data_IF_383039818111
#
_entry.id   IF_383039818111
#
_cell.length_a   1.000
_cell.length_b   1.000
_cell.length_c   1.000
_cell.angle_alpha   90.00
_cell.angle_beta   90.00
_cell.angle_gamma   90.00
#
_symmetry.space_group_name_H-M   'P 1'
#
loop_
_entity.id
_entity.type
_entity.pdbx_description
1 polymer ?
#
# COMPACT_ATOMS: atom_id res chain seq x y z
N UNK A 1 -0.92 6.35 -19.84
CA UNK A 1 -1.24 4.73 -19.23
C UNK A 1 0.23 4.20 -19.70
N UNK A 2 1.00 4.21 -18.93
CA UNK A 2 2.02 3.16 -18.61
C UNK A 2 1.92 1.69 -18.35
N UNK A 3 3.11 0.85 -18.74
CA UNK A 3 2.51 -0.55 -18.87
C UNK A 3 2.17 -0.94 -17.32
N UNK A 4 2.40 -0.33 -16.33
CA UNK A 4 2.40 -0.19 -14.75
C UNK A 4 0.88 0.06 -14.32
N UNK A 5 0.71 0.96 -14.96
CA UNK A 5 -0.91 1.63 -14.67
C UNK A 5 -1.69 0.86 -15.25
N UNK A 6 -1.32 0.37 -16.50
CA UNK A 6 -1.86 -0.56 -17.53
C UNK A 6 -2.72 -1.72 -16.38
N UNK A 7 -1.37 -2.53 -16.01
CA UNK A 7 -1.38 -3.80 -14.80
C UNK A 7 -2.35 -3.18 -14.29
N UNK A 8 -2.47 -2.72 -13.66
CA UNK A 8 -2.77 -2.38 -11.94
C UNK A 8 -4.47 -1.70 -12.41
N UNK A 9 -5.08 -1.12 -13.46
CA UNK A 9 -6.13 -0.69 -13.57
C UNK A 9 -7.03 -2.58 -13.76
N UNK A 10 -5.78 -3.39 -14.53
CA UNK A 10 -6.55 -4.35 -14.91
C UNK A 10 -7.01 -5.76 -13.66
N UNK A 11 -5.89 -5.53 -12.91
CA UNK A 11 -5.83 -5.97 -11.36
C UNK A 11 -7.27 -5.55 -10.38
N UNK A 12 -7.47 -4.10 -10.63
CA UNK A 12 -8.64 -3.96 -10.13
C UNK A 12 -10.04 -4.12 -10.34
N UNK A 13 -9.90 -4.38 -11.49
CA UNK A 13 -11.24 -4.80 -12.53
C UNK A 13 -11.28 -6.43 -12.67
N UNK A 14 -10.42 -7.15 -12.30
CA UNK A 14 -10.15 -8.57 -12.55
C UNK A 14 -11.41 -8.77 -11.52
N UNK A 15 -11.51 -10.26 -12.38
CA UNK A 15 -13.01 -10.91 -11.80
C UNK A 15 -12.57 -11.96 -10.49
N UNK A 16 -12.84 -12.11 -9.76
CA UNK A 16 -11.72 -12.89 -8.54
C UNK A 16 -13.20 -13.84 -8.30
N UNK A 17 -14.04 -13.64 -8.85
CA UNK A 17 -14.97 -14.58 -8.21
C UNK A 17 -16.04 -14.71 -7.20
N UNK A 18 -16.67 -15.41 -6.82
CA UNK A 18 -18.13 -15.00 -5.45
C UNK A 18 -17.49 -16.74 -4.76
N UNK A 19 -17.08 -16.54 -3.61
CA UNK A 19 -16.92 -17.37 -2.37
C UNK A 19 -18.04 -17.64 -1.57
N UNK A 20 -18.38 -18.73 -1.43
CA UNK A 20 -20.00 -19.28 -0.29
C UNK A 20 -19.42 -18.38 1.08
N UNK A 21 -18.08 -18.19 1.70
CA UNK A 21 -18.12 -17.14 2.39
C UNK A 21 -17.83 -15.75 2.50
N UNK A 22 -17.81 -15.60 1.58
CA UNK A 22 -17.87 -13.70 0.78
C UNK A 22 -19.22 -13.26 1.82
N UNK A 23 -19.55 -13.16 3.54
CA UNK A 23 -20.58 -12.71 4.15
C UNK A 23 -21.17 -11.31 3.54
N UNK A 24 -19.99 -10.55 2.77
CA UNK A 24 -20.41 -9.21 2.58
C UNK A 24 -21.52 -9.28 0.80
N UNK A 25 -21.58 -10.51 0.20
CA UNK A 25 -21.82 -10.19 -1.50
C UNK A 25 -23.34 -9.79 -1.37
N UNK A 26 -24.23 -8.87 -0.47
CA UNK A 26 -25.11 -7.97 -0.60
C UNK A 26 -24.99 -6.80 -0.63
N UNK A 27 -23.82 -6.19 -0.69
CA UNK A 27 -23.26 -4.96 -1.37
C UNK A 27 -22.88 -4.81 -2.40
N UNK A 28 -22.23 -5.83 -3.21
CA UNK A 28 -21.15 -6.46 -4.16
C UNK A 28 -19.83 -6.34 -3.75
N UNK A 29 -19.11 -6.55 -4.88
CA UNK A 29 -17.94 -7.11 -4.42
C UNK A 29 -17.01 -6.22 -5.05
N UNK A 30 -15.51 -5.64 -4.86
CA UNK A 30 -14.86 -4.45 -4.97
C UNK A 30 -14.34 -4.55 -6.45
N UNK A 31 -13.99 -5.79 -7.29
CA UNK A 31 -13.98 -5.59 -8.76
C UNK A 31 -15.64 -5.68 -9.23
N UNK A 32 -16.39 -5.80 -8.79
CA UNK A 32 -17.93 -5.39 -9.14
C UNK A 32 -18.13 -3.79 -9.33
N UNK A 33 -18.17 -3.36 -7.96
CA UNK A 33 -17.72 -1.97 -8.08
C UNK A 33 -17.16 -1.09 -9.23
N UNK A 34 -15.73 -1.87 -9.19
CA UNK A 34 -14.78 -1.20 -10.21
C UNK A 34 -14.46 -1.33 -11.79
N UNK A 35 -16.02 -1.84 -11.89
CA UNK A 35 -15.93 -2.19 -13.75
C UNK A 35 -16.33 -0.69 -14.55
N UNK A 36 -16.79 0.55 -13.50
CA UNK A 36 -17.44 1.75 -14.12
C UNK A 36 -16.39 2.57 -13.60
N UNK A 37 -15.63 2.18 -12.98
CA UNK A 37 -14.76 3.27 -12.34
C UNK A 37 -13.15 3.98 -13.19
N UNK A 38 -12.84 5.25 -13.42
CA UNK A 38 -11.94 5.56 -13.57
C UNK A 38 -10.27 6.23 -12.60
N UNK A 39 -9.82 5.65 -12.16
CA UNK A 39 -9.47 5.27 -11.44
C UNK A 39 -8.22 6.65 -11.36
N UNK A 40 -7.70 6.60 -12.80
CA UNK A 40 -6.72 7.78 -12.97
C UNK A 40 -6.93 9.12 -12.70
N UNK A 41 -8.50 9.29 -13.07
CA UNK A 41 -9.31 10.60 -12.60
C UNK A 41 -9.96 10.88 -11.02
N UNK A 42 -9.57 9.51 -10.37
CA UNK A 42 -10.19 10.07 -8.96
C UNK A 42 -9.26 10.52 -8.58
N UNK A 43 -9.68 11.42 -7.14
CA UNK A 43 -8.60 11.47 -6.35
C UNK A 43 -7.18 10.51 -5.48
N UNK A 44 -6.36 10.86 -5.38
CA UNK A 44 -5.16 10.33 -4.33
C UNK A 44 -5.66 9.52 -2.91
N UNK A 45 -6.27 11.01 -2.38
CA UNK A 45 -6.92 10.43 -1.23
C UNK A 45 -8.32 11.17 -1.01
N UNK A 46 -9.35 10.49 -0.05
CA UNK A 46 -10.26 11.11 0.29
C UNK A 46 -10.48 11.48 1.61
N UNK A 47 -11.20 12.50 1.80
CA UNK A 47 -11.52 12.59 3.78
C UNK A 47 -13.05 12.60 3.54
N UNK A 48 -13.62 11.64 4.28
CA UNK A 48 -15.20 11.42 5.21
C UNK A 48 -15.55 12.68 5.81
N UNK A 49 -16.97 12.76 6.40
CA UNK A 49 -17.34 13.77 7.06
C UNK A 49 -16.86 12.84 8.12
N UNK A 50 -16.77 11.90 8.55
CA UNK A 50 -16.30 11.39 9.76
C UNK A 50 -14.98 11.66 10.40
N UNK A 51 -13.88 12.09 9.39
CA UNK A 51 -12.37 12.32 9.67
C UNK A 51 -11.85 10.81 9.11
N UNK A 52 -12.48 9.99 8.63
CA UNK A 52 -12.23 8.89 7.92
C UNK A 52 -11.51 8.92 6.63
N UNK A 53 -9.99 8.62 6.64
CA UNK A 53 -9.16 8.45 5.18
C UNK A 53 -9.45 7.29 4.34
N UNK A 54 -8.68 7.82 3.44
CA UNK A 54 -8.73 6.76 2.39
C UNK A 54 -7.85 7.18 1.40
N UNK A 55 -6.48 6.12 1.12
CA UNK A 55 -5.59 5.98 0.17
C UNK A 55 -6.34 5.24 -1.24
N UNK A 56 -6.27 6.02 -2.21
CA UNK A 56 -6.76 5.59 -3.25
C UNK A 56 -5.68 4.43 -4.10
N UNK A 57 -6.30 3.19 -4.17
CA UNK A 57 -5.00 2.09 -4.45
C UNK A 57 -4.44 2.02 -5.42
N UNK A 58 -5.06 2.81 -6.57
CA UNK A 58 -4.50 2.96 -7.98
C UNK A 58 -3.40 3.23 -8.00
N UNK A 59 -3.15 5.09 -7.32
CA UNK A 59 -2.59 6.18 -7.46
C UNK A 59 -1.58 5.64 -6.47
N UNK A 60 -1.34 4.67 -5.58
CA UNK A 60 -0.64 4.32 -4.62
C UNK A 60 0.41 3.67 -5.04
N UNK A 61 -0.51 2.83 -5.65
CA UNK A 61 0.34 1.26 -6.64
C UNK A 61 1.09 2.04 -7.76
N UNK A 62 0.75 2.88 -8.59
CA UNK A 62 1.37 3.41 -9.94
C UNK A 62 2.51 4.43 -9.43
N UNK A 63 2.91 5.08 -8.51
CA UNK A 63 3.82 5.72 -7.56
C UNK A 63 4.94 4.89 -7.61
N UNK A 64 4.49 3.62 -6.40
CA UNK A 64 5.42 2.51 -5.71
C UNK A 64 5.88 1.69 -6.75
N UNK A 65 5.37 1.33 -8.08
CA UNK A 65 6.00 -0.18 -8.82
C UNK A 65 5.76 0.61 -10.22
N UNK A 66 7.26 -0.62 -10.38
CA UNK A 66 7.56 -0.60 -11.59
C UNK A 66 7.00 -1.95 -12.42
N UNK A 67 6.39 -2.24 -12.81
CA UNK A 67 5.89 -4.17 -13.87
C UNK A 67 7.13 -4.63 -14.74
N UNK A 68 7.25 -5.53 -14.46
CA UNK A 68 8.26 -6.24 -15.44
C UNK A 68 7.80 -7.26 -15.87
N UNK A 69 7.54 -6.96 -17.10
CA UNK A 69 6.86 -8.00 -18.23
C UNK A 69 7.46 -9.75 -18.17
N UNK A 70 8.74 -9.77 -18.28
CA UNK A 70 9.41 -10.69 -18.56
C UNK A 70 9.48 -11.75 -17.40
N UNK A 71 9.48 -10.68 -15.95
CA UNK A 71 9.02 -11.39 -14.60
C UNK A 71 8.10 -12.47 -14.24
N UNK A 72 7.18 -11.90 -14.70
CA UNK A 72 5.60 -11.43 -14.75
C UNK A 72 5.42 -12.81 -15.62
N UNK A 73 5.58 -12.79 -16.93
CA UNK A 73 5.30 -13.64 -18.37
C UNK A 73 5.83 -15.02 -17.44
N UNK A 74 6.72 -14.99 -16.85
CA UNK A 74 7.64 -16.17 -16.20
C UNK A 74 6.79 -17.03 -15.05
N UNK A 75 6.62 -16.47 -14.30
CA UNK A 75 5.82 -16.48 -13.01
C UNK A 75 4.37 -16.92 -13.57
N UNK A 76 3.72 -16.44 -14.11
CA UNK A 76 2.27 -16.67 -15.08
C UNK A 76 2.44 -17.91 -15.46
N UNK A 77 3.15 -18.30 -16.63
CA UNK A 77 3.37 -19.76 -16.74
C UNK A 77 3.95 -20.54 -16.23
N UNK A 78 4.66 -20.72 -15.11
CA UNK A 78 4.90 -21.51 -14.16
C UNK A 78 3.98 -21.84 -13.02
N UNK A 79 2.99 -20.81 -13.17
CA UNK A 79 1.70 -21.24 -12.15
C UNK A 79 0.48 -21.78 -12.97
N UNK A 80 0.71 -21.43 -13.70
CA UNK A 80 -0.63 -21.99 -15.11
C UNK A 80 0.05 -23.05 -16.08
N UNK A 81 0.76 -24.03 -15.31
CA UNK A 81 1.17 -25.14 -16.58
C UNK A 81 1.59 -26.55 -15.09
N UNK A 82 1.53 -27.65 -16.44
CA UNK A 82 1.59 -29.36 -15.38
C UNK A 82 0.63 -29.50 -13.75
N UNK A 83 1.52 -29.81 -12.86
CA UNK A 83 1.03 -30.52 -11.85
C UNK A 83 0.02 -29.11 -11.30
N UNK A 84 0.69 -27.74 -11.53
CA UNK A 84 0.34 -26.70 -10.93
C UNK A 84 -0.99 -25.80 -11.37
N UNK A 85 -1.83 -26.11 -12.38
CA UNK A 85 -2.67 -25.60 -13.28
C UNK A 85 -3.66 -25.30 -12.16
N UNK A 86 -4.05 -26.62 -11.35
CA UNK A 86 -5.15 -26.39 -10.57
C UNK A 86 -4.75 -25.55 -8.96
N UNK A 87 -3.37 -24.98 -8.32
CA UNK A 87 -3.42 -24.63 -7.91
C UNK A 87 -4.23 -23.15 -7.36
N UNK A 88 -4.16 -22.98 -6.11
CA UNK A 88 -4.80 -21.72 -5.91
C UNK A 88 -3.74 -20.72 -6.57
N UNK A 89 -4.02 -19.37 -7.31
CA UNK A 89 -2.94 -17.88 -6.83
C UNK A 89 -2.36 -17.80 -5.56
N UNK A 90 -2.70 -17.93 -4.66
CA UNK A 90 -1.93 -17.39 -3.35
C UNK A 90 -1.04 -18.62 -2.87
N UNK A 91 -0.87 -20.05 -3.83
CA UNK A 91 0.16 -20.73 -3.33
C UNK A 91 1.05 -20.67 -4.42
N UNK A 92 1.21 -20.04 -5.86
CA UNK A 92 1.80 -19.34 -6.21
C UNK A 92 2.39 -18.33 -6.29
N UNK A 93 1.83 -17.11 -5.44
CA UNK A 93 2.49 -16.32 -4.48
C UNK A 93 3.39 -16.16 -3.43
N UNK A 94 3.08 -17.69 -2.73
CA UNK A 94 3.94 -18.41 -1.86
C UNK A 94 5.28 -18.98 -2.36
N UNK A 95 5.07 -19.38 -3.50
CA UNK A 95 5.99 -20.20 -4.03
C UNK A 95 6.92 -19.64 -5.31
N UNK A 96 6.44 -18.64 -5.58
CA UNK A 96 7.22 -18.30 -6.71
C UNK A 96 8.57 -17.61 -5.95
N UNK A 97 9.04 -16.88 -5.11
CA UNK A 97 10.30 -16.87 -4.51
C UNK A 97 11.31 -17.66 -4.57
N UNK A 98 10.42 -19.20 -4.07
CA UNK A 98 11.65 -20.16 -3.68
C UNK A 98 11.69 -20.99 -5.30
N UNK A 99 11.19 -20.75 -6.76
CA UNK A 99 11.05 -21.09 -7.97
C UNK A 99 12.44 -19.74 -8.64
N UNK A 100 11.95 -18.59 -8.11
CA UNK A 100 13.62 -18.11 -8.09
C UNK A 100 14.74 -18.05 -7.79
N UNK A 101 14.35 -18.62 -6.44
CA UNK A 101 15.81 -19.24 -5.94
C UNK A 101 16.59 -20.90 -6.58
N UNK A 102 15.40 -21.61 -7.37
CA UNK A 102 15.70 -22.72 -8.24
C UNK A 102 16.10 -22.34 -9.27
N UNK A 103 15.80 -20.96 -10.19
CA UNK A 103 16.22 -20.18 -11.12
C UNK A 103 17.68 -20.06 -10.77
N UNK A 104 18.22 -19.90 -9.91
CA UNK A 104 19.98 -19.48 -9.52
C UNK A 104 19.96 -17.96 -8.86
N UNK A 105 18.83 -17.52 -8.77
CA UNK A 105 18.85 -15.66 -7.92
C UNK A 105 19.01 -16.10 -6.35
N UNK A 106 19.52 -15.18 -5.62
CA UNK A 106 19.22 -14.89 -4.41
C UNK A 106 18.45 -14.21 -4.40
N UNK A 107 18.16 -14.15 -3.21
CA UNK A 107 16.70 -13.47 -2.39
C UNK A 107 16.53 -13.21 -1.15
N UNK A 108 17.22 -11.99 -0.54
CA UNK A 108 16.64 -11.22 0.39
C UNK A 108 15.33 -10.82 1.25
N UNK A 109 15.56 -10.44 2.51
CA UNK A 109 14.16 -9.34 2.84
C UNK A 109 14.23 -8.42 2.78
N UNK A 110 14.37 -7.27 3.88
CA UNK A 110 14.16 -5.82 3.93
C UNK A 110 16.00 -5.66 3.79
N UNK A 111 16.28 -5.22 3.01
CA UNK A 111 17.70 -4.67 2.93
C UNK A 111 18.86 -5.45 2.61
N UNK A 112 18.21 -6.55 1.77
CA UNK A 112 18.86 -7.85 1.80
C UNK A 112 19.09 -8.85 2.31
N UNK A 113 18.53 -8.69 3.86
CA UNK A 113 19.05 -9.51 4.80
C UNK A 113 17.77 -10.21 5.20
N UNK A 114 17.72 -11.42 5.64
CA UNK A 114 16.71 -12.63 6.32
C UNK A 114 16.05 -13.05 5.04
N UNK A 115 15.18 -13.81 5.33
CA UNK A 115 14.24 -14.66 4.09
C UNK A 115 12.91 -13.09 3.98
N UNK A 116 12.83 -13.42 2.36
CA UNK A 116 11.43 -12.63 2.20
C UNK A 116 10.53 -12.82 3.06
N UNK A 117 9.34 -11.63 2.86
CA UNK A 117 8.48 -12.07 3.78
C UNK A 117 6.89 -11.65 3.34
N UNK A 118 6.00 -11.89 3.86
CA UNK A 118 5.11 -11.86 3.56
C UNK A 118 3.83 -10.69 4.52
N UNK A 119 2.35 -9.70 3.71
CA UNK A 119 1.63 -9.03 4.71
C UNK A 119 0.70 -8.96 3.86
N UNK A 120 -0.30 -8.89 4.88
CA UNK A 120 -1.60 -8.79 4.53
C UNK A 120 -1.90 -7.04 5.05
N UNK A 121 -2.17 -6.38 3.86
CA UNK A 121 -2.80 -5.09 4.99
C UNK A 121 -3.89 -5.22 5.72
N UNK A 122 -4.68 -5.97 5.53
CA UNK A 122 -6.11 -6.36 6.26
C UNK A 122 -5.63 -6.61 7.62
N UNK A 123 -4.41 -7.44 7.94
CA UNK A 123 -3.64 -7.59 9.44
C UNK A 123 -2.72 -6.46 10.34
N UNK A 124 -3.02 -4.93 9.26
CA UNK A 124 -2.20 -3.74 10.20
C UNK A 124 -3.36 -2.87 10.12
N UNK A 125 -2.47 -1.84 10.75
CA UNK A 125 -3.61 -0.54 10.02
C UNK A 125 -3.41 0.08 8.81
N UNK A 126 -4.01 -0.04 7.87
CA UNK A 126 -4.24 0.54 6.39
C UNK A 126 -5.45 1.67 6.06
N UNK A 127 -4.90 2.72 5.24
CA UNK A 127 -5.97 3.88 4.53
C UNK A 127 -6.09 2.92 2.95
N UNK A 128 -5.43 2.15 2.74
CA UNK A 128 -5.80 2.11 1.46
C UNK A 128 -7.54 1.36 0.93
N UNK A 129 -7.85 2.00 0.03
CA UNK A 129 -9.26 1.83 -1.01
C UNK A 129 -9.27 -0.07 -0.78
N UNK A 130 -8.67 -0.47 -0.78
CA UNK A 130 -8.80 -2.18 -1.23
C UNK A 130 -7.68 -2.75 -0.38
N UNK A 131 -7.70 -3.82 -0.23
CA UNK A 131 -6.69 -4.72 0.38
C UNK A 131 -5.95 -5.47 -0.27
N UNK A 132 -4.14 -5.30 0.04
CA UNK A 132 -3.57 -6.22 -0.74
C UNK A 132 -2.64 -6.86 -0.60
N UNK A 133 -2.34 -8.41 -0.76
CA UNK A 133 -1.56 -9.16 -0.38
C UNK A 133 -0.36 -8.90 -1.14
N UNK A 134 0.81 -9.17 -0.10
CA UNK A 134 2.02 -9.11 -1.17
C UNK A 134 3.21 -10.05 -0.37
N UNK A 135 4.02 -10.57 -1.28
CA UNK A 135 5.20 -10.88 -1.18
C UNK A 135 6.60 -10.29 -1.40
N UNK A 136 7.13 -9.41 -0.33
CA UNK A 136 8.58 -8.22 -0.35
C UNK A 136 9.71 -9.24 -0.37
N UNK A 137 10.83 -8.70 -1.51
CA UNK A 137 12.16 -9.45 -1.47
C UNK A 137 13.24 -7.85 -2.18
N UNK A 138 14.02 -9.14 -2.04
CA UNK A 138 15.57 -8.27 -2.38
C UNK A 138 16.22 -9.24 -3.38
N UNK A 139 16.26 -8.69 -4.35
CA UNK A 139 17.27 -9.35 -5.30
C UNK A 139 18.61 -8.99 -4.79
N UNK A 140 19.58 -10.05 -4.50
CA UNK A 140 20.94 -9.56 -4.44
C UNK A 140 22.31 -10.07 -5.32
N UNK A 141 22.43 -11.48 -5.70
CA UNK A 141 22.91 -11.42 -6.92
C UNK A 141 22.94 -12.97 -6.92
N UNK A 142 23.36 -13.72 -8.27
CA UNK A 142 22.74 -15.06 -8.50
C UNK A 142 24.15 -15.25 -9.37
N UNK A 143 25.01 -16.15 -8.16
CA UNK A 143 25.52 -17.56 -9.32
C UNK A 143 25.10 -18.17 -9.44
N UNK A 144 24.50 -18.33 -11.04
CA UNK A 144 23.49 -19.36 -11.62
C UNK A 144 24.51 -20.63 -11.29
N UNK A 145 23.98 -21.66 -10.89
CA UNK A 145 24.18 -23.22 -10.44
C UNK A 145 22.60 -23.56 -11.64
N UNK A 146 22.69 -23.37 -13.17
CA UNK A 146 21.68 -24.36 -13.49
C UNK A 146 21.86 -23.80 -15.32
N UNK A 147 21.15 -24.74 -15.88
CA UNK A 147 21.31 -24.37 -17.45
C UNK A 147 20.74 -23.68 -18.19
N UNK A 148 19.66 -22.97 -17.64
CA UNK A 148 18.89 -21.84 -18.53
C UNK A 148 18.81 -20.49 -18.16
N UNK A 149 19.90 -20.00 -19.18
CA UNK A 149 20.83 -18.93 -19.41
C UNK A 149 19.76 -17.55 -19.70
N UNK A 150 18.52 -17.73 -20.38
CA UNK A 150 17.54 -17.14 -20.85
C UNK A 150 17.10 -15.81 -20.03
N UNK A 151 16.73 -15.89 -19.14
CA UNK A 151 16.62 -15.30 -17.69
C UNK A 151 17.96 -14.51 -17.59
N UNK A 152 18.35 -14.83 -17.36
CA UNK A 152 20.52 -14.29 -16.73
C UNK A 152 20.45 -13.11 -17.84
N UNK A 153 20.37 -13.38 -19.31
CA UNK A 153 20.75 -12.37 -20.11
C UNK A 153 20.35 -11.12 -20.42
N UNK A 154 18.35 -11.10 -19.66
CA UNK A 154 17.58 -10.11 -19.95
C UNK A 154 18.20 -9.24 -18.45
N UNK A 155 18.53 -9.98 -17.39
CA UNK A 155 18.66 -9.41 -15.92
C UNK A 155 20.09 -9.26 -15.38
N UNK A 156 20.89 -9.52 -15.32
CA UNK A 156 22.20 -9.83 -14.73
C UNK A 156 22.78 -8.29 -13.85
N UNK A 157 22.48 -7.38 -14.20
CA UNK A 157 23.09 -6.30 -13.67
C UNK A 157 22.25 -5.56 -13.12
N UNK A 158 21.14 -5.06 -13.49
CA UNK A 158 20.25 -4.43 -12.88
C UNK A 158 19.71 -4.33 -11.88
N UNK A 159 19.60 -5.29 -11.79
CA UNK A 159 18.79 -6.37 -10.48
C UNK A 159 20.00 -6.01 -8.88
N UNK A 160 20.91 -5.97 -8.87
CA UNK A 160 21.32 -6.58 -7.60
C UNK A 160 21.05 -5.35 -6.81
N UNK A 161 20.92 -5.91 -5.46
CA UNK A 161 20.04 -4.89 -4.61
C UNK A 161 18.55 -4.26 -4.91
N UNK A 162 18.03 -5.27 -5.49
CA UNK A 162 17.14 -4.13 -6.22
C UNK A 162 15.61 -5.09 -5.45
N UNK A 163 14.69 -3.97 -4.67
CA UNK A 163 13.47 -4.65 -4.15
C UNK A 163 12.53 -5.13 -5.68
N UNK A 164 11.82 -5.96 -4.73
CA UNK A 164 10.61 -6.29 -5.56
C UNK A 164 9.46 -6.78 -4.60
N UNK A 165 8.23 -6.87 -5.27
CA UNK A 165 6.73 -7.77 -4.84
C UNK A 165 6.64 -8.47 -5.85
N UNK A 166 6.00 -9.46 -5.11
CA UNK A 166 4.86 -10.69 -6.17
C UNK A 166 3.28 -9.47 -4.84
N UNK A 167 2.76 -8.96 -5.68
CA UNK A 167 1.25 -8.63 -5.16
C UNK A 167 -0.02 -9.01 -5.99
N UNK A 168 -0.81 -9.42 -4.89
CA UNK A 168 -2.59 -9.95 -5.08
C UNK A 168 -3.49 -8.91 -4.51
N UNK A 169 -4.38 -8.20 -5.27
CA UNK A 169 -5.15 -7.08 -4.72
C UNK A 169 -6.37 -8.10 -4.56
N UNK A 170 -7.18 -7.75 -3.38
CA UNK A 170 -8.57 -7.89 -2.92
C UNK A 170 -9.39 -7.73 -3.59
N UNK A 171 -10.11 -8.29 -4.45
CA UNK A 171 -11.51 -8.03 -5.51
C UNK A 171 -12.86 -8.40 -4.59
N UNK A 172 -12.88 -9.51 -3.62
CA UNK A 172 -14.32 -9.77 -2.88
C UNK A 172 -14.72 -9.06 -1.95
N UNK A 173 -15.69 -9.29 -1.07
CA UNK A 173 -16.50 -8.71 0.23
C UNK A 173 -15.87 -9.76 1.15
N UNK A 174 -15.00 -10.54 1.43
CA UNK A 174 -14.30 -10.80 2.60
C UNK A 174 -12.72 -11.47 1.95
N UNK A 175 -11.94 -11.14 3.10
CA UNK A 175 -10.69 -11.19 2.58
C UNK A 175 -9.92 -11.87 2.70
N UNK A 176 -10.64 -13.63 3.25
CA UNK A 176 -10.16 -14.83 3.66
C UNK A 176 -10.43 -15.69 1.82
N UNK A 177 -10.26 -14.50 0.87
CA UNK A 177 -10.55 -15.29 -0.69
C UNK A 177 -10.98 -14.26 -1.78
N UNK A 178 -10.87 -14.32 -2.68
CA UNK A 178 -11.07 -13.63 -3.97
C UNK A 178 -10.18 -12.53 -4.34
N UNK A 179 -8.38 -12.54 -4.23
CA UNK A 179 -7.59 -11.97 -4.22
C UNK A 179 -7.41 -12.61 -6.08
N UNK A 180 -6.90 -11.20 -6.83
CA UNK A 180 -6.53 -11.17 -8.09
C UNK A 180 -5.39 -11.94 -8.20
N UNK A 181 -5.08 -12.58 -9.79
CA UNK A 181 -4.14 -13.43 -10.43
C UNK A 181 -2.54 -12.51 -9.58
N UNK A 182 -1.73 -12.86 -8.86
CA UNK A 182 -0.21 -11.95 -8.44
C UNK A 182 0.32 -11.46 -10.00
N UNK A 183 0.73 -10.23 -9.77
CA UNK A 183 1.81 -9.72 -10.62
C UNK A 183 2.86 -9.24 -9.83
N UNK A 184 4.07 -9.64 -10.82
CA UNK A 184 5.38 -9.26 -10.54
C UNK A 184 5.53 -7.92 -10.68
N UNK A 185 6.26 -6.97 -9.89
CA UNK A 185 6.50 -5.42 -9.95
C UNK A 185 7.96 -5.14 -8.82
N UNK A 186 8.64 -4.86 -9.83
CA UNK A 186 10.09 -4.01 -8.82
C UNK A 186 9.32 -2.41 -8.13
N UNK A 187 9.93 -2.29 -6.90
CA UNK A 187 9.23 -1.05 -6.34
C UNK A 187 10.44 -0.10 -6.50
N UNK A 188 9.40 1.27 -7.14
CA UNK A 188 10.19 2.17 -7.28
C UNK A 188 10.92 2.92 -5.63
N UNK A 189 12.27 3.92 -5.76
CA UNK A 189 12.56 4.15 -4.45
C UNK A 189 14.11 3.79 -4.61
N UNK A 190 14.73 3.74 -3.42
CA UNK A 190 16.19 3.68 -3.14
C UNK A 190 16.25 2.14 -2.44
N UNK A 191 15.13 1.98 -1.34
CA UNK A 191 15.36 0.92 -0.72
C UNK A 191 13.72 -0.17 -0.90
N UNK A 192 12.59 0.33 -1.51
CA UNK A 192 11.63 0.18 -1.51
C UNK A 192 10.74 0.18 -0.84
N UNK A 193 11.08 0.40 0.60
CA UNK A 193 10.16 0.44 2.10
C UNK A 193 8.82 1.51 1.88
N UNK A 194 8.81 2.22 0.69
CA UNK A 194 7.42 3.19 0.66
C UNK A 194 6.17 2.19 0.68
N UNK A 195 6.31 1.06 0.15
CA UNK A 195 5.56 0.30 -0.41
C UNK A 195 5.05 -0.22 1.37
N UNK A 196 5.60 -0.44 2.48
CA UNK A 196 5.01 -0.69 4.22
C UNK A 196 4.15 0.94 4.57
N UNK A 197 4.34 1.83 3.66
CA UNK A 197 3.92 3.00 4.18
C UNK A 197 2.43 3.27 3.54
N UNK A 198 1.54 2.78 4.09
CA UNK A 198 -0.03 2.43 3.70
C UNK A 198 -1.18 3.11 4.89
N UNK A 199 -0.53 3.79 6.10
CA UNK A 199 -1.40 4.17 7.46
C UNK A 199 -1.45 6.07 7.21
N UNK A 200 -0.31 6.20 6.81
CA UNK A 200 0.74 7.94 7.14
C UNK A 200 -0.17 8.53 5.85
N UNK A 201 -0.42 9.72 6.43
CA UNK A 201 -1.23 10.40 5.36
C UNK A 201 -0.86 11.70 6.31
N UNK A 202 -0.88 12.79 5.67
CA UNK A 202 -0.52 14.49 6.10
C UNK A 202 -2.14 15.49 5.31
N UNK A 203 -3.08 15.88 6.35
CA UNK A 203 -3.66 16.64 6.45
C UNK A 203 -3.09 18.40 6.45
N UNK A 204 -3.50 18.84 5.10
CA UNK A 204 -3.04 20.56 5.14
C UNK A 204 -4.07 21.55 5.02
N UNK A 205 -4.45 22.21 5.52
CA UNK A 205 -5.19 23.39 5.35
C UNK A 205 -4.56 24.42 4.25
N UNK A 206 -5.67 24.83 3.00
CA UNK A 206 -4.74 25.52 2.14
C UNK A 206 -4.87 26.61 2.10
N UNK A 207 -5.91 27.22 3.54
CA UNK A 207 -5.75 28.68 3.73
C UNK A 207 -4.96 29.02 4.72
N UNK A 208 -4.37 28.34 5.35
CA UNK A 208 -3.35 29.13 6.67
C UNK A 208 -2.38 28.09 6.80
N UNK A 209 -2.03 26.93 5.82
CA UNK A 209 -1.17 26.00 6.02
C UNK A 209 -0.95 25.73 7.09
N UNK A 210 -2.32 25.32 7.92
CA UNK A 210 -1.80 24.00 9.18
C UNK A 210 -1.45 22.68 8.61
N UNK A 211 -1.21 21.57 9.19
CA UNK A 211 -1.00 20.57 9.26
C UNK A 211 -0.76 19.65 9.50
N UNK A 212 -1.45 18.27 9.87
CA UNK A 212 -1.67 17.30 10.58
C UNK A 212 -1.12 16.15 10.28
N UNK A 213 -0.57 15.16 10.55
CA UNK A 213 -0.25 14.00 10.01
C UNK A 213 -0.84 12.75 10.81
N UNK A 214 -1.01 11.61 10.51
CA UNK A 214 -1.34 10.66 11.02
C UNK A 214 -0.10 9.32 10.23
N UNK A 215 0.00 8.27 11.35
CA UNK A 215 0.78 6.98 11.14
C UNK A 215 -0.14 5.89 11.30
N UNK A 216 -1.32 6.05 11.58
CA UNK A 216 -2.21 5.02 11.99
C UNK A 216 -3.40 4.92 11.22
N UNK A 217 -3.30 5.18 10.68
CA UNK A 217 -4.47 5.42 9.08
C UNK A 217 -5.95 6.18 9.26
N UNK A 218 -5.59 7.66 10.30
CA UNK A 218 -6.17 8.59 10.40
C UNK A 218 -7.28 8.02 11.89
N UNK A 219 -6.55 6.95 13.05
CA UNK A 219 -6.78 6.84 14.35
C UNK A 219 -6.60 8.17 15.19
N UNK A 220 -5.23 8.70 14.77
CA UNK A 220 -4.56 9.70 15.65
C UNK A 220 -4.09 10.79 14.91
N UNK A 221 -4.14 12.09 14.96
CA UNK A 221 -3.93 13.24 14.33
C UNK A 221 -2.61 13.68 15.06
N UNK A 222 -1.39 14.12 14.48
CA UNK A 222 -0.53 14.87 15.45
C UNK A 222 -0.22 16.33 14.16
N UNK A 223 -0.36 16.98 15.47
CA UNK A 223 -0.44 19.02 14.43
C UNK A 223 1.14 18.99 14.30
N UNK A 224 1.71 19.22 13.11
CA UNK A 224 2.69 19.47 12.88
C UNK A 224 3.21 21.04 13.04
N UNK A 225 3.53 21.25 14.51
CA UNK A 225 4.18 22.38 15.00
C UNK A 225 5.59 22.47 14.41
N UNK A 226 6.13 23.61 13.82
CA UNK A 226 7.45 23.18 12.97
C UNK A 226 8.50 23.03 14.05
N UNK A 227 9.13 21.52 13.69
CA UNK A 227 9.61 21.59 14.70
C UNK A 227 10.13 21.20 16.08
N UNK A 228 10.27 19.79 17.07
CA UNK A 228 10.28 19.44 17.63
C UNK A 228 11.19 20.79 18.14
N UNK A 229 10.39 21.87 19.55
CA UNK A 229 11.14 22.70 20.32
C UNK A 229 12.47 22.07 20.81
N UNK A 230 13.75 22.66 20.14
CA UNK A 230 14.68 21.82 21.15
C UNK A 230 15.05 21.15 22.73
N UNK A 231 14.94 20.00 23.13
CA UNK A 231 14.54 19.87 24.60
C UNK A 231 14.93 20.72 25.44
N UNK A 232 16.22 21.81 25.05
CA UNK A 232 17.06 22.42 26.33
C UNK A 232 16.22 23.92 26.37
N UNK A 233 15.00 23.98 25.84
CA UNK A 233 13.80 25.43 25.78
C UNK A 233 12.46 25.19 26.16
N UNK A 234 12.10 24.03 26.56
CA UNK A 234 11.12 23.82 27.32
C UNK A 234 11.30 23.27 29.07
N UNK A 235 10.14 24.24 30.04
CA UNK A 235 10.38 23.49 31.08
C UNK A 235 9.89 22.36 31.15
N UNK A 236 10.45 21.00 31.89
CA UNK A 236 9.86 20.31 31.87
C UNK A 236 8.25 20.10 32.17
N UNK A 237 7.32 19.65 31.30
CA UNK A 237 6.60 19.67 32.29
C UNK A 237 6.02 18.17 33.12
N UNK A 238 5.48 18.40 33.79
CA UNK A 238 4.88 17.17 35.11
C UNK A 238 4.32 16.22 33.78
N UNK A 239 4.54 15.07 33.96
CA UNK A 239 4.24 13.68 33.24
C UNK A 239 2.47 14.16 32.84
N UNK A 240 2.00 14.67 32.23
CA UNK A 240 0.83 14.73 31.55
C UNK A 240 0.14 14.15 30.38
N UNK A 241 0.12 12.66 30.13
CA UNK A 241 -0.60 12.01 28.76
C UNK A 241 -1.36 13.07 28.24
N UNK A 242 -1.16 13.76 27.04
CA UNK A 242 -1.96 14.50 26.23
C UNK A 242 -3.01 13.57 25.66
N UNK A 243 -4.33 13.67 26.42
CA UNK A 243 -5.44 12.46 25.39
C UNK A 243 -5.48 13.85 24.02
N UNK A 244 -5.10 12.81 22.99
CA UNK A 244 -5.68 13.84 21.29
C UNK A 244 -6.73 13.17 21.41
N UNK A 245 -7.86 13.98 21.19
CA UNK A 245 -9.43 13.53 21.19
C UNK A 245 -9.70 13.62 19.93
N UNK A 246 -9.93 12.29 19.36
CA UNK A 246 -10.79 12.50 18.36
C UNK A 246 -11.84 11.81 19.15
N UNK A 247 -13.18 12.66 19.49
CA UNK A 247 -14.35 12.21 20.42
C UNK A 247 -14.80 11.25 20.27
N UNK A 248 -14.88 10.34 21.46
CA UNK A 248 -15.46 8.61 21.60
C UNK A 248 -16.91 8.87 21.33
N UNK A 249 -17.41 10.41 21.25
CA UNK A 249 -19.43 10.72 20.51
C UNK A 249 -19.31 10.46 19.22
N UNK A 250 -20.00 9.69 19.08
CA UNK A 250 -19.97 8.72 17.57
C UNK A 250 -21.74 10.06 16.84
N UNK A 251 -21.64 11.32 17.19
CA UNK A 251 -22.73 12.35 16.77
C UNK A 251 -22.35 13.88 16.80
N UNK A 252 -20.94 14.40 17.18
CA UNK A 252 -20.49 15.55 17.03
C UNK A 252 -19.67 15.74 16.32
N UNK A 253 -19.70 17.15 15.27
CA UNK A 253 -18.72 17.39 14.30
C UNK A 253 -17.23 17.16 14.58
N UNK A 254 -16.46 16.19 13.86
CA UNK A 254 -14.89 16.29 14.50
C UNK A 254 -14.07 17.35 13.97
N UNK A 255 -13.86 18.18 15.22
CA UNK A 255 -12.60 19.63 15.00
C UNK A 255 -11.18 19.50 15.05
N UNK A 256 -10.93 19.22 14.40
CA UNK A 256 -9.29 19.53 14.18
C UNK A 256 -8.62 21.19 14.71
N UNK A 257 -7.88 21.07 15.85
CA UNK A 257 -7.66 22.12 16.91
C UNK A 257 -6.28 22.09 16.66
N UNK A 258 -5.58 23.44 16.09
CA UNK A 258 -4.15 23.89 15.90
C UNK A 258 -4.05 24.10 18.08
N UNK A 259 -2.65 23.39 18.39
CA UNK A 259 -2.84 24.15 19.92
C UNK A 259 -3.20 25.23 20.35
N UNK A 260 -2.74 26.14 19.17
CA UNK A 260 -3.03 27.43 19.27
C UNK A 260 -4.49 27.48 19.35
N UNK A 261 -4.99 27.74 20.66
CA UNK A 261 -6.32 27.97 21.13
C UNK A 261 -7.04 29.44 21.08
N UNK A 262 -5.72 30.41 20.39
CA UNK A 262 -6.40 31.89 20.34
C UNK A 262 -6.59 31.94 18.69
N UNK A 263 -5.81 31.29 18.02
CA UNK A 263 -5.84 30.90 16.54
C UNK A 263 -6.62 29.84 15.67
N UNK A 264 -7.24 29.68 16.41
CA UNK A 264 -8.55 28.82 15.60
C UNK A 264 -8.98 29.41 14.04
N UNK A 265 -8.14 28.97 13.27
CA UNK A 265 -8.94 29.31 11.32
C UNK A 265 -10.01 28.80 11.68
N UNK A 266 -11.24 29.52 10.76
CA UNK A 266 -12.53 29.61 11.21
C UNK A 266 -12.83 28.04 9.70
N UNK A 267 -11.61 28.22 8.93
CA UNK A 267 -11.90 27.34 7.92
C UNK A 267 -11.04 25.95 7.91
N UNK A 268 -10.38 25.60 9.72
CA UNK A 268 -10.09 24.40 9.93
C UNK A 268 -10.97 23.78 10.97
N UNK A 269 -12.33 24.13 11.30
CA UNK A 269 -13.63 23.56 11.48
C UNK A 269 -14.27 22.67 11.09
N UNK A 270 -14.22 23.22 9.76
CA UNK A 270 -15.27 22.19 8.35
C UNK A 270 -13.88 21.18 7.76
N UNK A 271 -13.84 20.31 7.43
CA UNK A 271 -13.17 19.32 7.26
C UNK A 271 -13.26 19.09 5.46
N UNK A 272 -14.27 19.71 4.81
CA UNK A 272 -14.50 20.26 3.30
C UNK A 272 -13.77 21.25 2.65
N UNK A 273 -12.33 21.67 4.14
CA UNK A 273 -11.29 22.96 3.39
C UNK A 273 -9.97 22.00 3.69
N UNK A 274 -9.70 21.52 3.90
CA UNK A 274 -8.72 20.32 3.87
C UNK A 274 -8.54 19.37 2.74
N UNK A 275 -7.25 19.29 2.28
CA UNK A 275 -6.57 18.71 1.10
C UNK A 275 -6.02 17.72 2.78
N UNK A 276 -5.89 16.17 1.55
CA UNK A 276 -5.52 14.85 1.89
C UNK A 276 -4.11 14.14 0.79
N UNK A 277 -2.96 14.03 1.32
CA UNK A 277 -2.03 13.92 1.02
C UNK A 277 -1.77 12.34 1.30
N UNK A 278 -1.31 11.04 0.74
CA UNK A 278 -0.25 10.03 0.79
C UNK A 278 0.94 10.18 1.21
N UNK A 279 1.72 9.96 2.31
CA UNK A 279 3.40 10.31 2.38
C UNK A 279 4.14 9.12 1.25
N UNK A 280 5.24 9.67 0.55
CA UNK A 280 5.63 10.75 1.09
C UNK A 280 4.64 12.35 -0.56
N UNK A 281 4.66 13.19 0.64
CA UNK A 281 3.86 14.24 0.07
C UNK A 281 4.76 14.80 -1.69
N UNK A 282 4.14 14.92 -2.24
CA UNK A 282 4.36 15.11 -4.07
C UNK A 282 4.38 16.66 -3.91
#
# INVERSE_FOLDING_TARGET
MTATEKIIDQMLRENTGTNMLDSGGAYGRSWEHNQNRNFADEPEAALDERGGVTINLYHWLVDRLDYDLVIDKAMEKWGSTGDRADDPWLDVLHEFPNELKRMGFEIGGIYGEGDPFITNTYDGEDALSQVILYHFGTLIEGTLHGPDTSLKTALSKEIDGRPFVILSIHGGCDVRGGYTQPRFFWLSGEDGTDIFNNAQLTLECCQCNARWDTEDAGCTWMGIESYYPKTDQLPLPEVGIFDYFVSDDIGGDAELVNENKDKACPHCRALNTLDVYPWPCS
#
